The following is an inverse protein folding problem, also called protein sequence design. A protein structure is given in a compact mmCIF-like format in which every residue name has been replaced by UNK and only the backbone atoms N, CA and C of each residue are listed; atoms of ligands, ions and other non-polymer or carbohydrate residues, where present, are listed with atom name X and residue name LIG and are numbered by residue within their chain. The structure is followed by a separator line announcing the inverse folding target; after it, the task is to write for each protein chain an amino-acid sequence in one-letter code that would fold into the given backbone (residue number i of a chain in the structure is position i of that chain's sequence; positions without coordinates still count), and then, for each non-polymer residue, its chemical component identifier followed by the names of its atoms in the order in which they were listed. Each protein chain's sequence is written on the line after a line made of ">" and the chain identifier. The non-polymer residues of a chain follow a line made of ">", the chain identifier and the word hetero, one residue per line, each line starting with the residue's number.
data_IF_009786391958
#
_entry.id   IF_009786391958
#
_cell.length_a   1.000
_cell.length_b   1.000
_cell.length_c   1.000
_cell.angle_alpha   90.00
_cell.angle_beta   90.00
_cell.angle_gamma   90.00
#
_symmetry.space_group_name_H-M   'P 1'
#
loop_
_entity.id
_entity.type
_entity.pdbx_description
1 polymer ?
#
# COMPACT_ATOMS: atom_id res chain seq x y z
N UNK A 1 2.54 9.87 -11.86
CA UNK A 1 2.98 8.58 -11.10
C UNK A 1 2.50 7.39 -12.30
N UNK A 2 3.64 6.72 -12.79
CA UNK A 2 3.35 5.20 -13.88
C UNK A 2 2.41 3.91 -13.17
N UNK A 3 2.35 4.32 -12.25
CA UNK A 3 1.30 2.65 -11.37
C UNK A 3 0.08 3.17 -11.18
N UNK A 4 -0.93 1.89 -11.25
CA UNK A 4 -2.11 2.01 -10.78
C UNK A 4 -1.90 1.81 -9.35
N UNK A 5 -3.31 1.45 -8.41
CA UNK A 5 -3.51 1.21 -7.39
C UNK A 5 -3.31 -0.49 -6.84
N UNK A 6 -2.97 -0.98 -7.97
CA UNK A 6 -3.10 -2.66 -7.99
C UNK A 6 -1.79 -2.83 -8.63
N UNK A 7 -0.08 -2.12 -8.49
CA UNK A 7 1.04 -1.91 -8.79
C UNK A 7 0.97 -1.95 -10.14
N UNK A 8 -0.24 -2.40 -11.03
CA UNK A 8 -0.06 -2.41 -12.76
C UNK A 8 0.66 -0.84 -13.15
N UNK A 9 1.18 -1.53 -14.42
CA UNK A 9 1.55 -0.39 -15.12
C UNK A 9 0.53 0.08 -15.75
N UNK A 10 0.38 1.86 -15.83
CA UNK A 10 -0.75 2.54 -16.57
C UNK A 10 -0.09 2.18 -18.27
N UNK A 11 -1.18 2.18 -19.02
CA UNK A 11 -1.55 1.36 -20.77
C UNK A 11 -1.00 0.14 -20.15
N UNK A 12 -0.47 -0.61 -19.45
CA UNK A 12 0.15 -2.07 -19.69
C UNK A 12 -0.49 -2.61 -18.11
N UNK A 13 -1.71 -2.94 -19.01
CA UNK A 13 -2.45 -3.57 -17.23
C UNK A 13 -2.62 -5.17 -17.18
N UNK A 14 -1.33 -5.79 -17.80
CA UNK A 14 -0.75 -6.68 -17.48
C UNK A 14 0.49 -7.27 -17.22
N UNK A 15 1.25 -5.84 -16.65
CA UNK A 15 2.57 -5.85 -16.16
C UNK A 15 2.47 -5.16 -14.82
N UNK A 16 3.34 -5.71 -14.27
CA UNK A 16 3.35 -5.60 -12.35
C UNK A 16 4.12 -5.03 -12.17
N UNK A 17 4.81 -4.26 -11.14
CA UNK A 17 5.89 -3.94 -10.68
C UNK A 17 5.66 -3.76 -9.52
N UNK A 18 7.32 -3.93 -8.87
CA UNK A 18 7.46 -3.85 -7.27
C UNK A 18 8.99 -3.92 -7.05
N UNK A 19 9.24 -3.55 -5.80
CA UNK A 19 10.73 -3.55 -5.36
C UNK A 19 11.39 -1.89 -5.33
N UNK A 20 12.75 -1.69 -5.11
CA UNK A 20 12.66 -0.20 -5.47
C UNK A 20 12.71 0.34 -6.51
N UNK A 21 12.40 -0.13 -8.25
CA UNK A 21 11.92 0.56 -9.18
C UNK A 21 10.70 0.97 -9.22
N UNK A 22 10.05 1.03 -8.09
CA UNK A 22 8.58 1.24 -8.04
C UNK A 22 9.03 2.98 -7.17
N UNK A 23 9.93 3.33 -6.71
CA UNK A 23 9.86 4.27 -5.61
C UNK A 23 9.99 3.88 -4.33
N UNK A 24 10.18 2.43 -3.41
CA UNK A 24 9.90 2.17 -2.25
C UNK A 24 11.17 2.19 -2.23
N UNK A 25 11.93 1.97 -0.86
CA UNK A 25 13.22 1.81 -0.34
C UNK A 25 13.20 1.10 0.77
N UNK A 26 14.12 -0.21 1.08
CA UNK A 26 14.41 -1.11 1.83
C UNK A 26 13.91 -2.32 1.61
N UNK A 27 14.29 -3.56 2.24
CA UNK A 27 14.00 -4.98 2.15
C UNK A 27 12.35 -4.98 2.41
N UNK A 28 12.35 -5.17 3.52
CA UNK A 28 10.93 -5.26 3.81
C UNK A 28 9.50 -4.19 3.19
N UNK A 29 9.72 -3.64 2.43
CA UNK A 29 8.86 -2.86 1.32
C UNK A 29 8.87 -3.03 0.08
N UNK A 30 10.22 -3.58 -0.45
CA UNK A 30 10.04 -3.97 -1.33
C UNK A 30 9.44 -5.41 -1.70
N UNK A 31 9.76 -6.45 -0.46
CA UNK A 31 9.31 -7.56 -0.27
C UNK A 31 7.63 -7.62 -0.09
N UNK A 32 7.36 -6.70 0.51
CA UNK A 32 5.92 -6.42 0.48
C UNK A 32 4.97 -5.74 -0.74
N UNK A 33 5.89 -5.23 -1.39
CA UNK A 33 4.99 -4.47 -2.71
C UNK A 33 5.22 -5.96 -3.66
N UNK A 34 6.09 -6.35 -3.81
CA UNK A 34 6.41 -7.85 -4.54
C UNK A 34 5.12 -8.49 -4.11
N UNK A 35 4.29 -9.05 -2.94
CA UNK A 35 3.86 -9.96 -2.84
C UNK A 35 2.31 -9.37 -3.20
N UNK A 36 2.19 -8.37 -2.91
CA UNK A 36 0.98 -7.66 -3.10
C UNK A 36 0.88 -7.77 -4.61
N UNK A 37 1.95 -7.32 -5.74
CA UNK A 37 1.96 -7.14 -7.30
C UNK A 37 1.57 -8.83 -7.45
N UNK A 38 2.28 -9.46 -6.88
CA UNK A 38 1.63 -10.85 -7.18
C UNK A 38 0.37 -11.55 -6.72
N UNK A 39 -0.17 -10.72 -5.86
CA UNK A 39 -1.68 -11.46 -5.69
C UNK A 39 -2.37 -10.57 -6.50
N UNK A 40 -2.00 -9.54 -7.02
CA UNK A 40 -2.72 -8.91 -8.15
C UNK A 40 -2.98 -9.15 -9.27
N UNK A 41 -1.73 -9.45 -9.73
CA UNK A 41 -1.08 -10.46 -11.20
C UNK A 41 -2.09 -11.52 -11.05
N UNK A 42 -2.01 -13.06 -9.92
CA UNK A 42 -2.63 -13.54 -9.90
C UNK A 42 -4.11 -13.41 -9.98
N UNK A 43 -4.99 -12.76 -9.09
CA UNK A 43 -6.04 -12.60 -9.40
C UNK A 43 -7.03 -11.71 -10.76
N UNK A 44 -6.32 -10.98 -11.29
CA UNK A 44 -6.26 -10.33 -12.75
C UNK A 44 -6.12 -11.78 -13.50
N UNK A 45 -5.09 -12.77 -13.66
CA UNK A 45 -4.81 -13.62 -14.55
C UNK A 45 -6.83 -15.03 -14.04
N UNK A 46 -6.82 -14.88 -13.01
CA UNK A 46 -7.98 -15.55 -12.41
C UNK A 46 -9.52 -15.08 -13.10
N UNK A 47 -9.70 -13.88 -13.72
CA UNK A 47 -10.19 -12.91 -13.61
C UNK A 47 -11.29 -12.08 -12.28
N UNK A 48 -10.63 -12.70 -11.29
CA UNK A 48 -11.45 -11.85 -9.91
C UNK A 48 -10.92 -10.38 -9.76
N UNK A 49 -12.21 -9.79 -9.17
CA UNK A 49 -11.84 -8.09 -8.98
C UNK A 49 -10.32 -8.00 -8.11
N UNK A 50 -10.22 -6.73 -8.27
CA UNK A 50 -9.47 -5.96 -7.43
C UNK A 50 -9.62 -5.94 -6.29
N UNK A 51 -8.98 -6.40 -5.23
CA UNK A 51 -9.62 -6.02 -3.73
C UNK A 51 -8.43 -4.40 -3.57
N UNK A 52 -8.74 -3.24 -2.99
CA UNK A 52 -7.70 -2.21 -2.62
C UNK A 52 -7.27 -2.78 -1.55
N UNK A 53 -5.93 -2.51 -1.36
CA UNK A 53 -5.15 -2.40 -0.08
C UNK A 53 -5.59 -1.35 0.86
N UNK A 54 -6.00 -1.40 2.32
CA UNK A 54 -6.26 -0.39 2.84
C UNK A 54 -5.45 0.98 3.26
N UNK A 55 -5.99 1.93 2.89
CA UNK A 55 -4.48 3.60 3.21
C UNK A 55 -4.29 3.43 4.57
N UNK A 56 -4.96 2.93 5.33
CA UNK A 56 -4.59 3.11 6.85
C UNK A 56 -4.10 2.31 7.01
N UNK A 57 -3.58 0.75 6.18
CA UNK A 57 -1.90 0.21 6.36
C UNK A 57 -0.80 0.25 6.08
N UNK A 58 0.06 0.22 6.55
CA UNK A 58 1.73 -0.31 6.25
C UNK A 58 1.29 0.24 4.70
N UNK A 59 0.70 -0.95 4.49
CA UNK A 59 1.54 -1.06 2.66
C UNK A 59 0.28 -0.72 1.84
N UNK A 60 -0.84 0.07 2.09
CA UNK A 60 -1.65 0.98 1.24
C UNK A 60 -1.33 2.15 1.57
N UNK A 61 -0.27 2.66 3.11
CA UNK A 61 0.26 4.01 2.73
C UNK A 61 1.11 4.31 1.77
N UNK A 62 2.25 3.32 1.47
CA UNK A 62 2.90 3.35 0.59
C UNK A 62 2.28 3.28 -0.81
N UNK A 63 1.56 2.38 -0.74
CA UNK A 63 0.79 2.39 -2.43
C UNK A 63 0.13 3.42 -2.89
N UNK A 64 -0.34 4.14 -1.66
CA UNK A 64 -0.89 5.40 -2.27
C UNK A 64 0.02 6.47 -2.53
N UNK A 65 1.38 6.35 -1.85
CA UNK A 65 2.51 7.42 -1.87
C UNK A 65 3.10 6.75 -3.12
N UNK A 66 3.26 5.71 -3.63
CA UNK A 66 4.40 5.15 -5.33
C UNK A 66 3.18 5.40 -6.35
N UNK A 67 2.08 5.64 -6.02
CA UNK A 67 1.04 6.11 -6.93
C UNK A 67 0.15 7.22 -7.07
N UNK A 68 -0.02 8.00 -6.18
CA UNK A 68 -0.62 9.68 -6.07
C UNK A 68 0.30 10.91 -5.62
N UNK A 69 1.28 10.28 -5.24
CA UNK A 69 2.74 11.57 -5.30
C UNK A 69 2.86 12.41 -5.97
N UNK A 70 2.99 13.80 -5.99
CA UNK A 70 3.47 14.56 -7.29
C UNK A 70 4.98 14.23 -7.82
N UNK A 71 4.86 13.77 -9.14
CA UNK A 71 5.83 13.40 -9.72
C UNK A 71 6.96 14.24 -9.63
N UNK A 72 6.78 15.58 -9.61
CA UNK A 72 7.44 16.77 -9.14
C UNK A 72 7.79 16.52 -7.72
N UNK A 73 9.47 16.37 -8.01
CA UNK A 73 10.12 16.38 -6.31
C UNK A 73 9.72 14.76 -5.83
N UNK A 74 9.60 13.99 -6.31
CA UNK A 74 9.08 12.74 -5.80
C UNK A 74 10.27 12.23 -5.71
N UNK A 75 10.45 11.26 -3.98
CA UNK A 75 11.28 10.77 -3.70
C UNK A 75 11.11 9.31 -3.32
N UNK A 76 11.84 8.39 -3.48
CA UNK A 76 11.94 6.75 -2.94
C UNK A 76 11.57 7.10 -1.34
N UNK A 77 10.92 6.23 -0.85
CA UNK A 77 10.46 6.11 0.59
C UNK A 77 10.77 4.75 0.82
N UNK A 78 11.17 4.38 2.63
CA UNK A 78 10.48 3.56 2.99
C UNK A 78 9.06 3.74 3.52
N UNK A 79 8.56 2.57 4.40
CA UNK A 79 7.95 3.55 5.74
C UNK A 79 7.90 4.26 6.76
N UNK A 80 6.84 4.98 6.71
CA UNK A 80 6.95 5.88 7.95
C UNK A 80 5.67 6.74 8.26
N UNK A 81 5.77 6.97 9.72
CA UNK A 81 4.19 7.92 10.36
C UNK A 81 4.12 8.27 9.51
N UNK A 82 4.88 9.50 8.91
CA UNK A 82 4.17 10.45 7.76
C UNK A 82 3.22 10.05 6.89
N UNK A 83 3.56 9.16 6.21
CA UNK A 83 2.59 8.43 5.61
C UNK A 83 0.86 8.29 5.33
N UNK A 84 1.02 7.79 6.96
CA UNK A 84 -0.59 7.44 7.07
C UNK A 84 -1.24 8.20 7.05
N UNK A 85 -2.95 7.83 6.77
CA UNK A 85 -3.90 9.03 7.18
C UNK A 85 -4.02 9.83 8.02
N UNK A 86 -3.99 11.09 8.80
CA UNK A 86 -4.34 11.71 9.90
C UNK A 86 -5.41 10.80 10.58
N UNK A 87 -5.18 10.93 12.12
CA UNK A 87 -6.64 10.34 13.01
C UNK A 87 -7.62 11.23 12.63
N UNK A 88 -9.01 11.44 13.26
CA UNK A 88 -10.05 12.40 13.20
C UNK A 88 -9.94 13.33 14.30
N UNK A 89 -9.30 12.72 15.18
CA UNK A 89 -8.99 13.48 16.32
C UNK A 89 -7.35 13.71 16.54
N UNK A 90 -7.15 15.53 17.04
CA UNK A 90 -6.37 15.92 17.35
C UNK A 90 -5.31 15.21 18.45
N UNK A 91 -4.50 14.28 18.35
CA UNK A 91 -3.84 13.52 19.39
C UNK A 91 -2.43 14.60 19.95
N UNK A 92 -2.36 15.24 21.19
CA UNK A 92 -1.00 16.34 21.61
C UNK A 92 0.35 14.96 21.39
N UNK A 93 0.12 13.95 22.37
CA UNK A 93 0.98 13.09 22.67
C UNK A 93 1.20 12.26 21.20
N UNK A 94 2.40 12.44 20.95
CA UNK A 94 3.16 11.32 20.15
C UNK A 94 3.13 10.35 19.74
N UNK A 95 3.40 9.67 21.73
CA UNK A 95 3.49 8.69 21.34
C UNK A 95 2.21 7.09 21.61
N UNK A 96 1.27 8.21 21.90
CA UNK A 96 -0.32 7.56 22.01
C UNK A 96 -0.80 7.70 20.55
N UNK A 97 -0.71 8.58 19.96
CA UNK A 97 -0.86 8.87 18.45
C UNK A 97 -0.39 7.97 17.50
N UNK A 98 0.88 7.68 17.78
CA UNK A 98 1.56 6.45 17.06
C UNK A 98 0.95 4.95 17.22
N UNK A 99 0.48 4.95 18.61
CA UNK A 99 -0.55 3.86 18.91
C UNK A 99 -1.68 3.58 18.42
N UNK A 100 -2.34 4.43 18.32
CA UNK A 100 -3.48 4.90 17.51
C UNK A 100 -3.30 4.36 15.82
N UNK A 101 -2.31 4.95 15.39
CA UNK A 101 -2.31 4.78 13.88
C UNK A 101 -1.81 3.39 14.01
N UNK A 102 -1.04 2.40 14.81
CA UNK A 102 -0.78 1.25 14.79
C UNK A 102 -1.85 0.48 14.80
N UNK A 103 -2.87 0.86 15.94
CA UNK A 103 -3.91 0.07 16.41
C UNK A 103 -5.07 0.02 14.97
N UNK A 104 -5.58 1.48 14.51
CA UNK A 104 -5.93 0.88 13.26
C UNK A 104 -5.64 0.50 12.14
N UNK A 105 -4.09 0.37 11.97
CA UNK A 105 -3.55 0.14 10.41
C UNK A 105 -3.77 -1.72 10.87
N UNK A 106 -3.04 -2.31 11.87
CA UNK A 106 -3.51 -4.01 11.94
C UNK A 106 -4.80 -3.91 11.83
N UNK A 107 -6.16 -3.10 12.43
CA UNK A 107 -7.27 -3.82 12.43
C UNK A 107 -7.34 -3.45 10.68
N UNK A 108 -7.38 -2.61 10.03
CA UNK A 108 -7.29 -2.45 8.46
C UNK A 108 -6.65 -3.68 7.93
N UNK A 109 -5.64 -3.68 8.24
CA UNK A 109 -4.74 -5.23 7.34
C UNK A 109 -5.66 -6.59 7.82
N UNK A 110 -6.11 -6.43 8.63
CA UNK A 110 -6.53 -8.02 9.16
C UNK A 110 -8.08 -8.20 8.49
N UNK A 111 -8.78 -7.30 8.56
CA UNK A 111 -10.09 -6.84 8.14
C UNK A 111 -9.58 -7.31 5.83
N UNK A 112 -8.87 -6.52 5.39
CA UNK A 112 -7.98 -7.23 4.23
C UNK A 112 -7.82 -8.18 4.00
N UNK A 113 -7.13 -9.04 4.94
CA UNK A 113 -6.67 -10.91 4.96
C UNK A 113 -8.18 -11.15 4.80
N UNK A 114 -9.03 -11.10 5.95
CA UNK A 114 -10.68 -11.78 5.45
C UNK A 114 -10.77 -11.61 4.10
N UNK A 115 -10.84 -10.52 3.36
CA UNK A 115 -11.33 -10.55 2.19
C UNK A 115 -10.75 -11.21 0.98
N UNK A 116 -9.58 -11.03 1.15
CA UNK A 116 -8.57 -11.86 0.30
C UNK A 116 -8.75 -13.61 0.42
N UNK A 117 -8.86 -13.63 1.67
CA UNK A 117 -9.05 -15.19 1.60
C UNK A 117 -10.39 -15.74 1.82
N UNK A 118 -11.34 -15.12 2.11
CA UNK A 118 -12.62 -15.25 1.36
C UNK A 118 -13.11 -15.18 -0.42
N UNK A 119 -12.32 -14.88 -0.77
CA UNK A 119 -12.24 -14.81 -2.18
C UNK A 119 -11.60 -15.38 -2.80
N UNK A 120 -10.60 -16.41 -2.37
CA UNK A 120 -10.04 -17.56 -3.06
C UNK A 120 -10.04 -18.76 -3.37
#
# INVERSE_FOLDING_TARGET
>A
MFLNRDLSLKGYPKTYMAGQITGVEGYIESTAMGLIAGINASRKLRGKDFVPVPENSAHGALIKYITESNPEGFQPSNINFGLFSSLKERVKDRKFKRRLIVERALKSWKEYLTRIKEDE
#
